data_IF_575144021281
#
_entry.id   IF_575144021281
#
_cell.length_a   1.000
_cell.length_b   1.000
_cell.length_c   1.000
_cell.angle_alpha   90.00
_cell.angle_beta   90.00
_cell.angle_gamma   90.00
#
_symmetry.space_group_name_H-M   'P 1'
#
loop_
_entity.id
_entity.type
_entity.pdbx_description
1 polymer ?
#
# COMPACT_ATOMS: atom_id res chain seq x y z
N UNK A 1 -10.35 -19.14 2.29
CA UNK A 1 -9.99 -17.76 2.81
C UNK A 1 -10.95 -16.88 1.81
N UNK A 2 -12.13 -15.69 1.97
CA UNK A 2 -12.71 -15.15 1.02
C UNK A 2 -11.46 -14.15 0.76
N UNK A 3 -11.67 -13.14 -0.39
CA UNK A 3 -10.80 -12.38 -1.06
C UNK A 3 -10.95 -11.07 -0.40
N UNK A 4 -12.35 -10.49 0.43
CA UNK A 4 -12.34 -9.62 1.13
C UNK A 4 -11.57 -9.69 2.64
N UNK A 5 -12.03 -10.62 3.12
CA UNK A 5 -11.26 -11.08 4.21
C UNK A 5 -10.01 -10.90 4.42
N UNK A 6 -9.42 -11.62 3.19
CA UNK A 6 -7.54 -11.31 3.23
C UNK A 6 -7.15 -9.80 2.99
N UNK A 7 -7.91 -9.25 2.13
CA UNK A 7 -7.69 -7.35 1.82
C UNK A 7 -7.47 -6.96 3.14
N UNK A 8 -8.30 -7.07 4.00
CA UNK A 8 -9.20 -6.68 5.28
C UNK A 8 -7.70 -6.33 6.49
N UNK A 9 -7.55 -8.40 6.50
CA UNK A 9 -6.58 -8.33 7.18
C UNK A 9 -5.19 -7.92 6.31
N UNK A 10 -4.81 -7.91 5.54
CA UNK A 10 -3.46 -7.31 4.77
C UNK A 10 -3.37 -5.80 4.98
N UNK A 11 -4.65 -4.37 4.98
CA UNK A 11 -4.93 -3.38 5.04
C UNK A 11 -5.05 -3.46 6.18
N UNK A 12 -5.41 -4.22 7.53
CA UNK A 12 -5.49 -3.88 8.71
C UNK A 12 -3.65 -4.29 9.71
N UNK A 13 -2.94 -4.77 8.97
CA UNK A 13 -1.83 -5.04 8.87
C UNK A 13 -0.97 -4.03 8.57
N UNK A 14 -0.75 -3.42 7.55
CA UNK A 14 0.04 -2.32 6.70
C UNK A 14 -0.34 -0.87 7.84
N UNK A 15 -1.60 -0.52 8.00
CA UNK A 15 -1.88 0.50 9.19
C UNK A 15 -1.22 0.31 10.25
N UNK A 16 -1.07 -1.33 10.92
CA UNK A 16 -0.42 -1.10 12.01
C UNK A 16 0.86 -0.92 12.02
N UNK A 17 1.75 -1.25 11.38
CA UNK A 17 3.06 -1.45 11.12
C UNK A 17 2.96 0.08 11.13
N UNK A 18 2.04 1.15 10.11
CA UNK A 18 2.89 2.16 9.82
C UNK A 18 2.19 2.97 10.70
N UNK A 19 1.25 3.07 11.57
CA UNK A 19 0.87 3.39 12.93
C UNK A 19 2.28 3.40 14.07
N UNK A 20 2.93 1.98 14.12
CA UNK A 20 3.38 2.00 15.35
C UNK A 20 5.15 2.33 14.79
N UNK A 21 5.56 2.16 13.37
CA UNK A 21 6.90 2.07 13.29
C UNK A 21 6.99 3.29 11.95
N UNK A 22 6.96 3.28 10.80
CA UNK A 22 6.72 4.08 9.94
C UNK A 22 6.68 5.29 9.56
N UNK A 23 5.36 5.55 10.87
CA UNK A 23 5.06 7.24 10.62
C UNK A 23 5.84 8.02 10.84
N UNK A 24 7.17 7.49 11.63
CA UNK A 24 8.19 8.73 12.46
C UNK A 24 8.98 9.02 11.19
N UNK A 25 10.02 8.26 10.52
CA UNK A 25 10.76 8.62 9.21
C UNK A 25 9.70 9.41 8.11
N UNK A 26 8.54 9.57 7.49
CA UNK A 26 7.88 9.74 6.95
C UNK A 26 7.39 11.10 6.96
N UNK A 27 6.89 11.20 8.67
CA UNK A 27 6.89 12.50 8.82
C UNK A 27 8.13 13.94 8.55
N UNK A 28 9.34 13.01 9.01
CA UNK A 28 10.70 13.27 8.92
C UNK A 28 10.86 14.48 7.59
N UNK A 29 10.41 13.47 6.53
CA UNK A 29 10.50 14.26 5.06
C UNK A 29 9.25 15.40 4.41
N UNK A 30 8.39 15.11 5.26
CA UNK A 30 7.17 15.99 4.83
C UNK A 30 7.35 17.10 5.14
N UNK A 31 7.96 17.49 6.38
CA UNK A 31 7.99 18.60 7.24
C UNK A 31 7.90 20.30 6.87
N UNK A 32 6.35 20.46 6.08
CA UNK A 32 6.19 21.81 5.40
C UNK A 32 6.75 23.15 5.98
N UNK A 33 7.30 23.76 4.99
CA UNK A 33 7.73 25.54 5.73
C UNK A 33 6.18 25.98 5.27
N UNK A 34 5.27 25.59 5.29
CA UNK A 34 4.04 26.81 5.63
C UNK A 34 2.70 25.21 5.54
N UNK A 35 2.50 25.81 6.80
CA UNK A 35 0.68 24.64 7.02
C UNK A 35 -0.13 24.96 6.57
N UNK A 36 -1.13 23.51 5.81
CA UNK A 36 -2.33 23.65 5.07
C UNK A 36 -3.17 22.75 5.78
N UNK A 37 -3.63 22.84 6.58
CA UNK A 37 -4.48 21.61 7.72
C UNK A 37 -4.70 20.42 6.31
N UNK A 38 -6.03 21.01 5.70
CA UNK A 38 -6.76 20.73 4.91
C UNK A 38 -6.93 19.84 3.89
N UNK A 39 -5.29 20.42 2.82
CA UNK A 39 -4.68 19.61 1.74
C UNK A 39 -4.18 18.43 2.22
N UNK A 40 -3.56 18.54 3.51
CA UNK A 40 -3.08 17.56 4.68
C UNK A 40 -4.10 16.49 4.93
N UNK A 41 -5.12 16.71 5.19
CA UNK A 41 -6.32 16.19 5.64
C UNK A 41 -6.80 14.94 4.65
N UNK A 42 -7.10 15.87 2.83
CA UNK A 42 -7.31 15.30 1.85
C UNK A 42 -6.15 14.38 1.45
N UNK A 43 -4.92 14.73 0.90
CA UNK A 43 -4.67 14.10 1.01
C UNK A 43 -3.85 12.71 1.78
N UNK A 44 -3.59 12.83 2.77
CA UNK A 44 -3.74 11.62 3.72
C UNK A 44 -5.07 10.45 3.31
N UNK A 45 -6.23 11.32 3.48
CA UNK A 45 -7.48 9.97 3.18
C UNK A 45 -7.48 9.19 1.37
N UNK A 46 -6.77 10.44 0.53
CA UNK A 46 -6.47 9.45 -0.62
C UNK A 46 -5.29 8.36 -0.59
N UNK A 47 -4.55 8.96 0.28
CA UNK A 47 -2.65 8.04 0.49
C UNK A 47 -3.66 6.56 1.06
N UNK A 48 -4.86 7.21 2.06
CA UNK A 48 -5.23 5.53 2.69
C UNK A 48 -6.08 4.55 1.65
N UNK A 49 -7.05 5.59 0.95
CA UNK A 49 -7.58 4.51 -0.13
C UNK A 49 -6.79 3.94 -1.12
N UNK A 50 -5.39 4.69 -1.52
CA UNK A 50 -4.31 4.28 -2.12
C UNK A 50 -3.74 2.85 -1.61
N UNK A 51 -3.69 2.76 -0.52
CA UNK A 51 -3.19 1.57 0.57
C UNK A 51 -4.37 0.27 0.76
N UNK A 52 -5.49 0.80 0.76
CA UNK A 52 -6.87 -0.55 0.35
C UNK A 52 -6.60 -1.06 -0.36
N UNK A 53 -6.15 -0.38 -1.89
CA UNK A 53 -6.28 -1.24 -3.16
C UNK A 53 -4.71 -1.55 -3.43
N UNK A 54 -4.05 -0.92 -2.41
CA UNK A 54 -2.45 -2.11 -2.80
C UNK A 54 -2.82 -3.51 -1.58
N UNK A 55 -3.85 -3.40 -0.91
CA UNK A 55 -4.18 -4.89 -0.06
C UNK A 55 -4.86 -5.46 -0.75
N UNK A 56 -6.00 -4.84 -1.50
CA UNK A 56 -7.30 -5.70 -3.02
C UNK A 56 -6.33 -6.05 -4.15
N UNK A 57 -5.23 -5.68 -4.82
CA UNK A 57 -4.55 -6.44 -5.82
C UNK A 57 -3.79 -7.54 -5.05
N UNK A 58 -2.53 -7.62 -4.29
CA UNK A 58 -2.28 -8.99 -3.68
C UNK A 58 -3.03 -10.26 -3.21
N UNK A 59 -4.32 -9.62 -2.55
CA UNK A 59 -4.90 -10.58 -2.39
C UNK A 59 -6.17 -10.95 -3.19
N UNK A 60 -6.65 -10.63 -4.31
CA UNK A 60 -7.25 -10.94 -5.48
C UNK A 60 -6.38 -11.91 -6.14
N UNK A 61 -4.97 -11.57 -6.72
CA UNK A 61 -3.80 -12.22 -7.32
C UNK A 61 -3.62 -13.66 -6.30
N UNK A 62 -3.50 -13.66 -5.01
CA UNK A 62 -3.69 -14.94 -3.90
C UNK A 62 -4.32 -15.60 -4.51
N UNK A 63 -5.86 -15.13 -3.81
CA UNK A 63 -7.05 -16.35 -4.49
C UNK A 63 -7.20 -16.73 -6.13
N UNK A 64 -6.71 -15.85 -7.31
CA UNK A 64 -6.45 -16.58 -8.11
C UNK A 64 -5.51 -17.34 -8.49
N UNK A 65 -4.29 -16.97 -8.03
CA UNK A 65 -3.03 -17.88 -8.20
C UNK A 65 -2.22 -17.24 -9.26
N UNK A 66 -2.79 -15.94 -9.66
CA UNK A 66 -2.28 -15.48 -11.50
C UNK A 66 -2.13 -13.88 -10.85
N UNK A 67 -0.65 -13.38 -11.11
CA UNK A 67 -0.44 -11.84 -11.46
C UNK A 67 -0.26 -11.79 -12.72
N UNK A 68 -1.34 -11.25 -13.56
CA UNK A 68 -1.19 -10.43 -14.80
C UNK A 68 -0.76 -8.59 -14.67
N UNK A 69 0.51 -7.91 -15.24
CA UNK A 69 0.74 -6.80 -14.61
C UNK A 69 0.92 -6.29 -16.70
N UNK A 70 0.24 -5.89 -17.20
CA UNK A 70 0.53 -5.55 -18.77
C UNK A 70 0.98 -3.88 -18.71
N UNK A 71 2.06 -3.69 -19.26
CA UNK A 71 2.42 -2.24 -19.18
C UNK A 71 2.48 -1.87 -20.54
N UNK A 72 1.95 -1.20 -21.29
CA UNK A 72 2.57 -0.83 -23.01
C UNK A 72 3.68 -0.24 -22.72
N UNK A 73 4.73 0.24 -22.56
CA UNK A 73 6.09 0.02 -22.99
C UNK A 73 6.82 -0.89 -22.38
N UNK A 74 6.65 -1.71 -21.46
CA UNK A 74 7.25 -2.29 -20.90
C UNK A 74 7.31 -4.08 -20.48
N UNK A 75 6.13 -4.45 -21.31
CA UNK A 75 5.74 -5.50 -21.88
C UNK A 75 4.76 -6.28 -20.83
N UNK A 76 4.68 -7.45 -20.60
CA UNK A 76 3.32 -8.26 -19.86
C UNK A 76 4.43 -8.76 -19.02
N UNK A 77 4.26 -8.65 -17.12
CA UNK A 77 4.49 -9.72 -16.48
C UNK A 77 3.35 -10.67 -16.02
N UNK A 78 3.69 -11.64 -16.06
CA UNK A 78 2.66 -12.49 -16.02
C UNK A 78 3.13 -14.12 -14.87
N UNK A 79 3.14 -14.01 -14.06
CA UNK A 79 3.95 -14.96 -13.06
C UNK A 79 2.31 -15.83 -12.39
N UNK A 80 2.51 -17.21 -12.60
CA UNK A 80 1.42 -17.96 -11.61
C UNK A 80 2.09 -18.89 -10.66
N UNK A 81 1.46 -19.08 -9.57
CA UNK A 81 1.84 -19.37 -8.15
C UNK A 81 2.25 -20.73 -8.67
N UNK A 82 2.06 -21.94 -9.27
CA UNK A 82 2.58 -22.74 -9.53
C UNK A 82 3.39 -22.74 -10.43
N UNK A 83 3.67 -22.39 -11.31
CA UNK A 83 5.29 -22.57 -12.36
C UNK A 83 6.32 -21.62 -11.91
N UNK A 84 5.40 -20.19 -11.07
CA UNK A 84 6.80 -19.41 -10.96
C UNK A 84 6.55 -18.75 -9.50
N UNK A 85 6.80 -19.66 -8.52
CA UNK A 85 6.28 -19.21 -7.45
C UNK A 85 7.13 -18.33 -6.35
N UNK A 86 8.64 -18.13 -7.25
CA UNK A 86 9.01 -16.79 -6.67
C UNK A 86 9.05 -15.65 -6.98
N UNK A 87 8.77 -15.45 -8.19
CA UNK A 87 8.62 -14.09 -9.17
C UNK A 87 6.56 -13.87 -8.50
N UNK A 88 6.00 -14.75 -8.65
CA UNK A 88 4.68 -14.56 -8.16
C UNK A 88 5.03 -13.57 -6.39
N UNK A 89 5.79 -14.81 -5.30
CA UNK A 89 5.73 -14.02 -4.46
C UNK A 89 6.53 -12.88 -3.91
N UNK A 90 7.56 -12.49 -4.65
CA UNK A 90 8.27 -11.11 -4.62
C UNK A 90 7.26 -10.31 -5.57
N UNK A 91 6.23 -10.02 -6.33
CA UNK A 91 5.22 -9.17 -7.05
C UNK A 91 4.26 -8.88 -5.67
N UNK A 92 3.80 -9.92 -4.89
CA UNK A 92 3.06 -9.91 -3.76
C UNK A 92 3.48 -9.08 -2.58
N UNK A 93 4.85 -8.97 -2.82
CA UNK A 93 5.18 -8.66 -1.54
C UNK A 93 5.95 -6.93 -1.90
N UNK A 94 6.42 -7.10 -3.28
CA UNK A 94 6.72 -5.82 -3.82
C UNK A 94 5.38 -4.45 -3.85
N UNK A 95 4.25 -4.94 -3.72
CA UNK A 95 2.55 -4.55 -3.93
C UNK A 95 2.64 -4.33 -2.09
N UNK A 96 2.95 -5.32 -1.58
CA UNK A 96 2.19 -5.22 0.06
C UNK A 96 2.95 -4.14 0.79
N UNK A 97 4.45 -3.75 -0.02
CA UNK A 97 5.15 -2.63 0.73
C UNK A 97 5.45 -1.38 0.12
N UNK A 98 4.61 -1.25 -1.02
CA UNK A 98 3.95 -0.17 -1.50
C UNK A 98 2.88 0.41 -0.92
N UNK A 99 1.91 -0.32 -0.41
CA UNK A 99 0.81 -0.24 0.17
C UNK A 99 1.36 0.59 1.73
N UNK A 100 2.24 -0.10 2.31
CA UNK A 100 2.62 0.18 3.27
C UNK A 100 3.30 1.81 3.47
N UNK A 101 4.31 1.76 2.65
CA UNK A 101 5.00 3.14 2.47
C UNK A 101 3.55 4.14 2.17
N UNK A 102 2.54 3.85 1.31
CA UNK A 102 1.71 4.82 0.98
C UNK A 102 0.66 5.06 2.31
N UNK A 103 0.70 4.06 3.33
CA UNK A 103 -0.06 4.14 4.91
C UNK A 103 0.78 5.41 5.69
N UNK A 104 2.44 4.81 5.54
CA UNK A 104 3.29 5.60 6.37
C UNK A 104 2.83 7.05 5.86
N UNK A 105 3.01 8.02 4.74
CA UNK A 105 2.45 8.67 4.21
C UNK A 105 1.56 9.10 5.08
N UNK A 106 -0.10 8.69 4.53
CA UNK A 106 -1.16 8.91 4.93
C UNK A 106 -1.09 9.05 6.62
N UNK A 107 -0.41 8.41 7.20
CA UNK A 107 -0.67 8.54 8.90
C UNK A 107 0.23 9.74 9.34
N UNK A 108 1.55 10.19 8.77
CA UNK A 108 2.49 11.04 8.82
C UNK A 108 1.85 12.42 8.31
N UNK A 109 0.89 12.34 7.28
CA UNK A 109 0.01 13.31 6.69
C UNK A 109 -1.06 14.06 7.86
N UNK A 110 -1.59 12.79 8.32
CA UNK A 110 -2.59 13.28 9.51
C UNK A 110 -1.84 13.90 10.23
N UNK A 111 -0.98 13.14 11.41
CA UNK A 111 -0.37 13.48 12.50
C UNK A 111 -0.08 15.05 12.28
N UNK A 112 0.42 15.88 10.81
CA UNK A 112 0.72 16.86 10.58
C UNK A 112 -0.78 18.32 11.02
N UNK A 113 -1.61 17.32 10.56
CA UNK A 113 -3.14 18.15 10.99
C UNK A 113 -2.94 18.50 12.89
N UNK A 114 -2.64 18.09 13.85
CA UNK A 114 -2.30 18.33 14.65
C UNK A 114 -1.51 19.17 15.37
N UNK A 115 -0.43 19.69 14.62
CA UNK A 115 0.48 21.15 14.78
C UNK A 115 -0.14 22.35 14.35
#
# INVERSE_FOLDING_TARGET
MSTTFMTWLGFAVMVLIAVTFTWRPAYATLRPPRHRPVAFLFGSLLFMLMAFLFAWAPATAINTGHVHLSHHRSGTIDAWRDIEPMTFWLIIVAEYAFGLLIASYSIAGIALMKR
#
